data_IF_267465900546
#
_entry.id   IF_267465900546
#
_cell.length_a   1.000
_cell.length_b   1.000
_cell.length_c   1.000
_cell.angle_alpha   90.00
_cell.angle_beta   90.00
_cell.angle_gamma   90.00
#
_symmetry.space_group_name_H-M   'P 1'
#
loop_
_entity.id
_entity.type
_entity.pdbx_description
1 polymer ?
#
# COMPACT_ATOMS: atom_id res chain seq x y z
N UNK A 1 -7.76 10.96 -4.13
CA UNK A 1 -8.06 8.93 -3.96
C UNK A 1 -9.30 9.01 -3.68
N UNK A 2 -9.60 7.73 -4.35
CA UNK A 2 -11.12 7.28 -4.54
C UNK A 2 -11.33 6.29 -2.74
N UNK A 3 -12.27 6.46 -2.53
CA UNK A 3 -13.01 5.58 -1.66
C UNK A 3 -13.20 4.27 -2.52
N UNK A 4 -12.10 3.25 -1.48
CA UNK A 4 -12.57 2.06 -1.81
C UNK A 4 -13.93 1.41 -1.70
N UNK A 5 -14.79 1.13 -2.68
CA UNK A 5 -15.87 1.20 -2.58
C UNK A 5 -17.18 1.79 -1.80
N UNK A 6 -17.08 2.94 -1.71
CA UNK A 6 -17.77 4.05 -1.10
C UNK A 6 -17.16 3.67 0.33
N UNK A 7 -16.48 3.70 1.14
CA UNK A 7 -16.03 3.13 2.32
C UNK A 7 -14.96 4.41 2.30
N UNK A 8 -14.49 4.38 3.85
CA UNK A 8 -13.85 5.86 4.18
C UNK A 8 -12.29 4.97 2.92
N UNK A 9 -11.78 6.60 2.84
CA UNK A 9 -10.40 6.61 2.28
C UNK A 9 -9.48 5.45 2.97
N UNK A 10 -8.47 4.92 2.18
CA UNK A 10 -7.58 4.61 2.84
C UNK A 10 -6.85 6.01 2.86
N UNK A 11 -6.08 6.50 4.63
CA UNK A 11 -5.16 6.94 4.94
C UNK A 11 -4.04 7.51 3.49
N UNK A 12 -4.19 8.91 3.53
CA UNK A 12 -3.36 9.33 2.44
C UNK A 12 -1.78 9.08 2.31
N UNK A 13 -1.03 8.83 1.38
CA UNK A 13 0.57 8.22 1.11
C UNK A 13 1.12 9.22 2.54
N UNK A 14 2.22 9.28 3.34
CA UNK A 14 2.81 10.35 3.71
C UNK A 14 3.66 10.99 2.93
N UNK A 15 3.25 12.41 3.31
CA UNK A 15 4.18 13.40 2.54
C UNK A 15 5.82 13.52 3.71
N UNK A 16 6.76 13.60 3.05
CA UNK A 16 8.23 13.61 3.71
C UNK A 16 9.05 15.16 3.03
N UNK A 17 10.13 15.36 3.98
CA UNK A 17 10.80 16.55 3.66
C UNK A 17 12.35 16.36 3.92
N UNK A 18 12.85 16.37 1.99
CA UNK A 18 13.99 15.96 2.52
C UNK A 18 14.67 17.42 2.14
N UNK A 19 16.00 17.52 2.89
CA UNK A 19 16.92 18.90 2.96
C UNK A 19 16.27 19.83 3.12
N UNK A 20 15.19 20.04 3.53
CA UNK A 20 14.41 21.12 3.79
C UNK A 20 13.40 21.78 2.56
N UNK A 21 13.57 20.58 1.69
CA UNK A 21 12.13 20.92 0.71
C UNK A 21 10.70 19.65 0.99
N UNK A 22 9.39 19.89 0.89
CA UNK A 22 8.45 19.11 0.89
C UNK A 22 8.41 18.14 -0.51
N UNK A 23 9.30 16.64 -0.08
CA UNK A 23 8.94 15.76 -1.15
C UNK A 23 7.62 14.70 -0.92
N UNK A 24 6.76 15.45 -1.98
CA UNK A 24 5.53 14.45 -2.34
C UNK A 24 5.71 13.25 -3.19
N UNK A 25 5.58 12.18 -2.49
CA UNK A 25 5.25 10.91 -3.30
C UNK A 25 3.75 11.26 -4.42
N UNK A 26 4.61 11.30 -5.37
CA UNK A 26 2.49 11.57 -6.14
C UNK A 26 2.30 10.17 -6.79
N UNK A 27 1.57 9.06 -6.67
CA UNK A 27 1.11 8.08 -7.28
C UNK A 27 -0.08 8.79 -8.27
N UNK A 28 0.51 8.93 -9.62
CA UNK A 28 -0.22 9.22 -10.27
C UNK A 28 -0.91 8.47 -11.23
N UNK A 29 -2.42 8.29 -11.54
CA UNK A 29 -3.26 7.55 -12.51
C UNK A 29 -2.72 8.31 -13.78
N UNK A 30 -1.88 8.06 -14.54
CA UNK A 30 -1.89 8.91 -15.67
C UNK A 30 -3.03 8.55 -16.86
N UNK A 31 -4.36 9.22 -16.54
CA UNK A 31 -5.25 9.14 -17.80
C UNK A 31 -5.20 10.23 -18.81
N UNK A 32 -4.33 10.00 -19.86
CA UNK A 32 -4.26 10.70 -21.71
C UNK A 32 -5.68 10.04 -21.99
N UNK A 33 -6.08 10.65 -23.15
CA UNK A 33 -7.64 10.38 -23.69
C UNK A 33 -7.23 9.76 -24.93
N UNK A 34 -6.56 8.30 -24.96
CA UNK A 34 -6.58 7.57 -26.09
C UNK A 34 -6.41 6.12 -25.53
N UNK A 35 -7.39 5.41 -25.71
CA UNK A 35 -7.62 3.72 -24.99
C UNK A 35 -6.62 3.28 -25.13
N UNK A 36 -5.39 2.75 -24.15
CA UNK A 36 -5.08 1.35 -23.80
C UNK A 36 -3.78 1.76 -22.96
N UNK A 37 -4.11 2.28 -21.42
CA UNK A 37 -2.75 2.73 -20.47
C UNK A 37 -3.41 2.31 -19.00
N UNK A 38 -3.66 2.10 -18.09
CA UNK A 38 -3.66 1.95 -17.00
C UNK A 38 -1.95 1.61 -15.97
N UNK A 39 -1.28 2.45 -16.27
CA UNK A 39 0.16 2.20 -15.66
C UNK A 39 0.14 3.49 -14.41
N UNK A 40 0.94 3.05 -13.05
CA UNK A 40 0.89 3.99 -12.30
C UNK A 40 2.33 4.62 -12.16
N UNK A 41 2.51 5.41 -12.47
CA UNK A 41 3.81 6.70 -11.75
C UNK A 41 3.93 6.71 -10.61
N UNK A 42 5.53 6.13 -9.83
CA UNK A 42 5.73 7.06 -9.04
C UNK A 42 6.69 8.15 -9.26
N UNK A 43 5.84 9.62 -9.29
CA UNK A 43 6.77 10.64 -9.39
C UNK A 43 7.33 11.15 -7.92
N UNK A 44 8.23 11.45 -7.88
CA UNK A 44 8.92 12.27 -6.51
C UNK A 44 8.80 13.63 -6.87
N UNK A 45 8.00 14.54 -6.31
CA UNK A 45 8.41 15.91 -6.81
C UNK A 45 8.66 16.95 -5.24
N UNK A 46 9.56 17.92 -5.58
CA UNK A 46 9.35 18.40 -4.83
C UNK A 46 8.42 19.51 -4.19
N UNK A 47 8.08 19.82 -3.74
CA UNK A 47 7.20 20.83 -3.27
C UNK A 47 7.90 22.27 -3.27
N UNK A 48 8.13 23.03 -4.64
CA UNK A 48 9.11 24.69 -4.32
C UNK A 48 8.09 25.29 -4.06
N UNK A 49 8.49 25.89 -2.60
CA UNK A 49 7.42 27.49 -1.83
C UNK A 49 7.76 28.12 -2.74
N UNK A 50 6.52 28.95 -3.29
CA UNK A 50 6.30 29.78 -4.74
C UNK A 50 6.81 30.97 -4.08
N UNK A 51 7.27 31.89 -4.81
CA UNK A 51 7.82 33.10 -4.43
C UNK A 51 6.78 33.90 -5.05
N UNK A 52 6.28 35.31 -4.37
CA UNK A 52 4.93 36.13 -5.07
C UNK A 52 5.09 36.81 -6.23
N UNK A 53 4.74 37.15 -7.16
CA UNK A 53 4.21 37.60 -8.31
C UNK A 53 5.02 38.65 -8.64
N UNK A 54 5.71 38.70 -9.59
CA UNK A 54 6.65 39.99 -10.23
C UNK A 54 5.89 40.31 -11.29
N UNK A 55 5.84 41.57 -11.91
CA UNK A 55 4.91 42.27 -13.01
C UNK A 55 5.67 41.85 -14.38
N UNK A 56 4.60 41.50 -15.03
CA UNK A 56 4.94 41.91 -16.76
C UNK A 56 5.57 42.81 -17.66
N UNK A 57 6.37 42.34 -18.40
CA UNK A 57 6.71 43.03 -19.71
C UNK A 57 7.36 42.30 -20.54
N UNK A 58 6.43 42.69 -22.01
CA UNK A 58 7.02 42.14 -23.46
C UNK A 58 7.25 43.48 -24.16
N UNK A 59 8.04 43.42 -25.20
CA UNK A 59 8.89 42.32 -26.10
C UNK A 59 9.37 43.22 -27.14
N UNK A 60 10.55 43.15 -28.05
CA UNK A 60 10.27 42.63 -29.24
C UNK A 60 11.16 41.46 -29.92
N UNK A 61 10.36 40.89 -30.79
CA UNK A 61 10.74 40.01 -31.75
C UNK A 61 11.81 40.69 -32.97
N UNK A 62 12.70 39.30 -33.32
CA UNK A 62 13.02 39.26 -35.28
C UNK A 62 13.40 37.49 -35.47
N UNK A 63 12.49 37.77 -36.53
CA UNK A 63 12.99 36.99 -37.01
C UNK A 63 14.26 36.32 -38.24
N UNK A 64 14.58 35.16 -37.85
CA UNK A 64 14.91 34.05 -39.00
C UNK A 64 15.32 32.66 -39.44
N UNK A 65 14.62 32.00 -40.37
CA UNK A 65 15.16 30.92 -40.74
C UNK A 65 15.99 30.78 -41.91
N UNK A 66 17.35 29.85 -41.60
CA UNK A 66 17.14 28.95 -42.94
C UNK A 66 17.24 27.31 -42.82
N UNK A 67 17.50 26.75 -44.20
CA UNK A 67 17.25 25.28 -43.91
C UNK A 67 18.29 24.46 -43.63
N UNK A 68 18.05 23.08 -43.15
CA UNK A 68 19.30 21.74 -43.33
C UNK A 68 18.45 20.69 -42.39
N UNK A 69 18.78 19.94 -43.89
CA UNK A 69 18.63 18.51 -44.12
C UNK A 69 19.01 17.63 -42.99
N UNK A 70 18.54 17.24 -42.14
CA UNK A 70 19.19 15.69 -41.19
C UNK A 70 18.81 14.97 -40.84
N UNK A 71 19.75 13.78 -41.26
CA UNK A 71 18.73 12.24 -41.36
C UNK A 71 17.90 11.87 -40.47
N UNK A 72 16.86 10.66 -40.48
CA UNK A 72 16.70 10.39 -39.12
C UNK A 72 17.44 10.05 -37.63
N UNK A 73 17.10 10.07 -36.78
CA UNK A 73 17.09 9.66 -35.81
C UNK A 73 17.85 7.85 -35.33
N UNK A 74 18.40 7.48 -35.14
CA UNK A 74 18.41 6.24 -34.39
C UNK A 74 17.83 6.34 -33.25
N UNK A 75 16.34 5.48 -33.23
CA UNK A 75 15.74 5.14 -31.77
C UNK A 75 16.66 4.38 -31.11
N UNK A 76 16.94 5.30 -30.00
CA UNK A 76 17.76 4.78 -28.78
C UNK A 76 16.89 4.91 -27.82
N UNK A 77 15.96 3.36 -27.49
CA UNK A 77 15.15 3.21 -26.98
C UNK A 77 15.76 3.65 -25.40
N UNK A 78 15.03 4.39 -24.37
CA UNK A 78 15.04 5.04 -22.93
C UNK A 78 15.64 3.42 -22.19
N UNK A 79 16.77 3.76 -21.64
CA UNK A 79 16.72 2.22 -20.53
C UNK A 79 15.33 2.26 -19.31
N UNK A 80 14.56 3.32 -19.36
CA UNK A 80 13.17 3.81 -18.70
C UNK A 80 11.93 2.69 -19.17
N UNK A 81 12.37 2.93 -20.33
CA UNK A 81 10.65 2.21 -21.49
C UNK A 81 10.86 0.70 -20.93
N UNK A 82 12.23 0.03 -21.06
CA UNK A 82 12.12 -1.12 -21.13
C UNK A 82 11.59 -1.86 -19.49
N UNK A 83 12.06 -0.92 -18.84
CA UNK A 83 12.01 -1.26 -16.71
C UNK A 83 10.19 -1.50 -16.81
N UNK A 84 9.51 -0.51 -17.43
CA UNK A 84 8.25 -0.22 -17.35
C UNK A 84 7.39 -1.35 -17.86
N UNK A 85 7.96 -1.77 -19.05
CA UNK A 85 7.45 -2.80 -19.70
C UNK A 85 7.83 -4.41 -18.93
N UNK A 86 9.16 -4.39 -18.18
CA UNK A 86 9.02 -5.77 -17.62
C UNK A 86 8.64 -5.52 -16.27
N UNK A 87 8.28 -4.67 -15.48
CA UNK A 87 7.40 -4.23 -14.34
C UNK A 87 5.70 -4.42 -14.71
N UNK A 88 5.38 -4.03 -15.88
CA UNK A 88 3.83 -4.58 -16.66
C UNK A 88 3.46 -5.49 -16.73
N UNK A 89 4.56 -5.95 -17.00
CA UNK A 89 4.53 -7.96 -17.70
C UNK A 89 4.58 -8.59 -16.28
N UNK A 90 5.20 -8.62 -15.27
CA UNK A 90 5.41 -8.61 -14.06
C UNK A 90 4.32 -8.89 -13.00
N UNK A 91 3.33 -7.68 -13.33
CA UNK A 91 2.20 -7.64 -12.70
C UNK A 91 0.96 -8.14 -13.37
N UNK A 92 0.98 -8.20 -14.54
CA UNK A 92 0.35 -9.06 -15.29
C UNK A 92 -0.03 -10.52 -15.12
N UNK A 93 1.47 -11.14 -15.29
CA UNK A 93 1.95 -12.62 -14.69
C UNK A 93 1.47 -12.94 -13.25
N UNK A 94 1.52 -11.96 -12.43
CA UNK A 94 1.47 -12.09 -10.64
C UNK A 94 -0.30 -12.02 -10.85
N UNK A 95 -1.04 -11.64 -11.97
CA UNK A 95 -2.61 -11.14 -11.60
C UNK A 95 -2.64 -12.75 -12.60
N UNK A 96 -2.55 -13.16 -13.28
CA UNK A 96 -2.73 -14.24 -14.08
C UNK A 96 -2.62 -15.42 -13.23
N UNK A 97 -1.74 -15.18 -12.62
CA UNK A 97 -1.22 -16.94 -11.83
C UNK A 97 -2.71 -16.28 -10.19
N UNK A 98 -2.38 -15.46 -9.64
CA UNK A 98 -3.92 -15.17 -8.75
C UNK A 98 -5.20 -15.52 -9.57
N UNK A 99 -5.48 -15.76 -10.50
CA UNK A 99 -6.67 -15.70 -11.42
C UNK A 99 -6.85 -17.18 -11.93
N UNK A 100 -5.88 -18.09 -11.96
CA UNK A 100 -5.52 -19.01 -12.06
C UNK A 100 -5.84 -19.92 -10.59
N UNK A 101 -5.33 -19.39 -9.86
CA UNK A 101 -5.69 -19.94 -8.39
C UNK A 101 -7.10 -20.48 -8.04
N UNK A 102 -8.26 -19.44 -9.03
CA UNK A 102 -9.70 -19.62 -8.96
C UNK A 102 -10.44 -20.69 -9.29
N UNK A 103 -10.66 -21.67 -8.59
CA UNK A 103 -11.54 -22.42 -9.04
C UNK A 103 -12.81 -22.91 -9.93
N UNK A 104 -13.07 -23.45 -10.97
CA UNK A 104 -14.20 -23.03 -11.86
C UNK A 104 -15.09 -23.98 -11.57
N UNK A 105 -16.13 -24.06 -11.83
CA UNK A 105 -17.02 -24.95 -11.44
C UNK A 105 -18.06 -24.98 -10.20
N UNK A 106 -17.43 -24.55 -9.38
CA UNK A 106 -17.56 -24.45 -7.86
C UNK A 106 -18.49 -23.32 -7.35
N UNK A 107 -19.62 -23.01 -7.12
CA UNK A 107 -20.04 -21.46 -6.18
C UNK A 107 -19.61 -21.46 -5.13
N UNK A 108 -18.84 -22.16 -4.14
CA UNK A 108 -18.34 -21.59 -2.91
C UNK A 108 -17.16 -22.35 -2.88
N UNK A 109 -16.13 -22.04 -2.31
CA UNK A 109 -14.63 -22.23 -2.30
C UNK A 109 -13.58 -22.21 -3.01
N UNK A 110 -14.49 -21.06 -4.03
CA UNK A 110 -13.37 -20.91 -5.67
C UNK A 110 -12.10 -20.24 -4.98
N UNK A 111 -11.90 -19.77 -4.05
CA UNK A 111 -10.38 -19.45 -3.43
C UNK A 111 -9.66 -19.80 -2.39
N UNK A 112 -10.19 -20.66 -1.65
CA UNK A 112 -9.93 -21.69 -0.68
C UNK A 112 -9.53 -20.90 0.76
N UNK A 113 -8.71 -21.32 1.41
CA UNK A 113 -8.46 -20.76 2.76
C UNK A 113 -7.32 -19.78 2.68
N UNK A 114 -6.45 -19.84 1.95
CA UNK A 114 -5.89 -18.60 1.40
C UNK A 114 -6.43 -17.22 0.74
N UNK A 115 -7.66 -17.62 0.66
CA UNK A 115 -8.45 -16.14 -0.06
C UNK A 115 -7.84 -15.18 0.71
N UNK A 116 -8.05 -14.80 2.22
CA UNK A 116 -8.08 -13.46 2.90
C UNK A 116 -6.76 -13.00 2.18
N UNK A 117 -5.34 -13.49 1.89
CA UNK A 117 -4.16 -13.47 1.97
C UNK A 117 -4.00 -12.75 -0.15
N UNK A 118 -4.89 -13.80 -0.48
CA UNK A 118 -4.90 -13.82 -2.14
C UNK A 118 -5.87 -12.16 -2.27
N UNK A 119 -7.01 -11.74 -1.58
CA UNK A 119 -7.39 -10.58 -1.65
C UNK A 119 -6.83 -9.46 -1.50
N UNK A 120 -5.78 -9.56 -0.52
CA UNK A 120 -5.45 -8.19 -0.18
C UNK A 120 -3.87 -8.19 -1.32
N UNK A 121 -3.57 -9.29 -1.92
CA UNK A 121 -2.25 -9.35 -2.66
C UNK A 121 -2.94 -8.99 -4.33
N UNK A 122 -3.97 -9.22 -4.90
CA UNK A 122 -4.63 -9.31 -5.54
C UNK A 122 -4.89 -7.65 -5.83
N UNK A 123 -5.51 -7.15 -4.48
CA UNK A 123 -6.36 -5.74 -4.82
C UNK A 123 -4.70 -4.82 -5.07
N UNK A 124 -3.79 -5.42 -4.36
CA UNK A 124 -1.96 -4.01 -4.41
C UNK A 124 -1.89 -4.61 -5.47
N UNK A 125 -1.50 -5.54 -6.31
CA UNK A 125 -1.27 -5.53 -7.77
C UNK A 125 -2.27 -5.34 -9.07
N UNK A 126 -3.87 -5.49 -9.26
CA UNK A 126 -4.58 -5.07 -9.58
C UNK A 126 -5.82 -4.40 -8.93
N UNK A 127 -6.34 -2.96 -9.17
CA UNK A 127 -7.30 -2.58 -8.32
C UNK A 127 -8.75 -3.20 -9.21
N UNK A 128 -8.26 -3.03 -10.42
CA UNK A 128 -9.60 -2.85 -11.64
C UNK A 128 -10.61 -4.26 -11.48
N UNK A 129 -10.08 -5.50 -10.61
CA UNK A 129 -10.86 -6.08 -9.98
C UNK A 129 -11.85 -6.17 -8.88
N UNK A 130 -11.04 -4.92 -8.11
CA UNK A 130 -12.09 -5.01 -7.49
C UNK A 130 -13.27 -3.38 -7.61
N UNK A 131 -12.99 -3.20 -8.50
CA UNK A 131 -13.86 -1.84 -9.27
C UNK A 131 -15.49 -2.75 -8.68
N UNK A 132 -16.36 -1.82 -8.87
CA UNK A 132 -18.05 -1.97 -8.32
C UNK A 132 -18.50 -2.83 -9.90
N UNK A 133 -19.03 -3.92 -9.80
CA UNK A 133 -19.54 -4.66 -10.87
C UNK A 133 -18.50 -5.54 -11.41
N UNK A 134 -17.36 -6.17 -11.01
CA UNK A 134 -16.38 -6.50 -11.09
C UNK A 134 -16.84 -7.91 -10.34
N UNK A 135 -17.59 -9.34 -11.11
CA UNK A 135 -17.89 -10.46 -10.53
C UNK A 135 -16.72 -10.95 -9.17
N UNK A 136 -15.39 -10.94 -9.64
CA UNK A 136 -13.74 -10.69 -8.66
C UNK A 136 -14.16 -10.43 -6.98
N UNK A 137 -14.68 -8.99 -6.80
CA UNK A 137 -14.88 -8.85 -5.79
C UNK A 137 -16.25 -9.36 -4.97
N UNK A 138 -17.04 -9.39 -5.46
CA UNK A 138 -18.44 -10.42 -5.29
C UNK A 138 -18.37 -11.75 -5.00
N UNK A 139 -17.19 -12.52 -5.62
CA UNK A 139 -16.68 -13.99 -4.98
C UNK A 139 -16.09 -14.19 -3.84
N UNK A 140 -15.11 -12.57 -3.95
CA UNK A 140 -14.29 -12.87 -2.68
C UNK A 140 -14.73 -12.52 -1.19
N UNK A 141 -15.73 -11.57 -1.28
CA UNK A 141 -16.55 -11.13 -0.25
C UNK A 141 -17.67 -12.18 0.37
N UNK A 142 -18.13 -12.96 -0.38
CA UNK A 142 -19.30 -13.62 -0.38
C UNK A 142 -18.32 -14.67 0.55
N UNK A 143 -17.09 -15.29 0.00
CA UNK A 143 -16.53 -16.27 0.37
C UNK A 143 -15.66 -16.08 1.70
N UNK A 144 -15.21 -15.14 1.84
CA UNK A 144 -14.12 -14.23 2.83
C UNK A 144 -15.78 -14.36 3.89
N UNK A 145 -17.04 -13.55 3.85
CA UNK A 145 -18.16 -13.39 4.71
C UNK A 145 -18.08 -14.79 5.58
N UNK A 146 -19.04 -16.33 4.70
CA UNK A 146 -18.82 -17.55 5.29
C UNK A 146 -17.72 -18.09 5.68
N UNK A 147 -16.57 -17.95 5.69
CA UNK A 147 -15.37 -18.18 6.22
C UNK A 147 -15.07 -17.76 7.61
N UNK A 148 -15.60 -16.37 7.46
CA UNK A 148 -15.68 -15.67 8.95
C UNK A 148 -17.05 -15.86 9.64
N UNK A 149 -18.02 -16.09 9.25
CA UNK A 149 -19.35 -16.70 10.04
C UNK A 149 -18.88 -17.88 10.55
N UNK A 150 -18.34 -19.13 9.67
CA UNK A 150 -18.45 -20.17 9.97
C UNK A 150 -17.13 -20.25 11.22
N UNK A 151 -16.29 -19.42 11.17
CA UNK A 151 -14.84 -19.34 12.56
C UNK A 151 -16.20 -18.87 13.84
N UNK A 152 -17.01 -18.00 13.51
CA UNK A 152 -18.08 -17.79 14.43
C UNK A 152 -18.70 -18.49 15.20
N UNK A 153 -19.45 -19.32 14.47
CA UNK A 153 -20.13 -20.68 15.13
C UNK A 153 -20.26 -21.10 16.16
N UNK A 154 -21.15 -20.97 16.97
CA UNK A 154 -21.25 -21.63 18.68
C UNK A 154 -20.48 -20.66 19.54
N UNK A 155 -20.94 -19.10 19.70
CA UNK A 155 -20.52 -18.10 19.90
C UNK A 155 -19.45 -17.78 20.14
N UNK A 156 -18.55 -18.70 19.37
CA UNK A 156 -16.82 -18.04 19.81
C UNK A 156 -16.55 -16.84 19.32
N UNK A 157 -15.43 -16.72 20.05
CA UNK A 157 -14.62 -15.28 19.53
C UNK A 157 -13.55 -15.29 18.40
N UNK A 158 -13.65 -14.68 17.69
CA UNK A 158 -12.14 -15.11 16.68
C UNK A 158 -10.79 -14.35 17.47
N UNK A 159 -10.09 -15.23 16.79
CA UNK A 159 -8.80 -14.81 17.16
C UNK A 159 -7.91 -13.84 16.53
N UNK A 160 -7.22 -13.20 17.79
CA UNK A 160 -6.22 -12.23 17.10
C UNK A 160 -5.62 -12.23 15.85
N UNK A 161 -4.71 -13.30 15.30
CA UNK A 161 -4.31 -14.06 14.01
C UNK A 161 -5.72 -13.55 12.83
N UNK A 162 -6.74 -14.14 13.01
CA UNK A 162 -8.03 -14.77 12.32
C UNK A 162 -8.36 -12.68 12.19
N UNK A 163 -8.66 -11.99 13.23
CA UNK A 163 -8.64 -10.79 13.16
C UNK A 163 -7.78 -9.71 11.92
N UNK A 164 -6.31 -9.91 12.37
CA UNK A 164 -5.54 -9.19 11.33
C UNK A 164 -5.41 -10.14 10.00
N UNK A 165 -5.94 -10.99 10.00
CA UNK A 165 -5.71 -11.28 8.29
C UNK A 165 -7.09 -11.18 7.62
N UNK A 166 -8.27 -11.11 8.07
CA UNK A 166 -9.81 -11.02 8.26
C UNK A 166 -10.25 -9.20 7.78
N UNK A 167 -9.75 -8.59 8.57
CA UNK A 167 -9.67 -7.21 8.41
C UNK A 167 -9.41 -6.55 6.87
N UNK A 168 -7.94 -6.44 7.39
CA UNK A 168 -7.74 -5.78 5.60
C UNK A 168 -8.65 -6.71 4.05
N UNK A 169 -8.78 -7.81 4.38
CA UNK A 169 -9.26 -8.59 3.15
C UNK A 169 -10.40 -8.13 3.11
N UNK A 170 -11.57 -7.87 3.82
CA UNK A 170 -12.39 -7.91 4.19
C UNK A 170 -12.60 -5.82 3.76
N UNK A 171 -12.19 -5.32 4.17
CA UNK A 171 -11.60 -3.84 3.53
C UNK A 171 -11.51 -3.77 2.13
N UNK A 172 -10.76 -4.77 1.57
CA UNK A 172 -10.13 -4.59 -0.16
C UNK A 172 -11.74 -5.44 -0.94
N UNK A 173 -12.71 -6.43 0.26
CA UNK A 173 -13.61 -6.87 -0.89
C UNK A 173 -14.83 -6.73 -0.79
N UNK A 174 -15.09 -4.75 -0.21
CA UNK A 174 -15.85 -4.09 -0.11
C UNK A 174 -16.88 -4.19 0.92
N UNK A 175 -16.30 -5.11 2.14
CA UNK A 175 -16.73 -5.60 3.13
C UNK A 175 -16.67 -4.54 4.51
N UNK A 176 -17.56 -3.61 5.65
CA UNK A 176 -17.03 -2.67 6.41
C UNK A 176 -17.20 -3.83 7.48
N UNK A 177 -15.60 -3.53 8.41
CA UNK A 177 -14.60 -4.72 9.14
C UNK A 177 -15.62 -3.94 10.42
N UNK A 178 -15.93 -2.46 10.52
CA UNK A 178 -16.39 -2.20 11.97
C UNK A 178 -17.99 -2.16 11.82
N UNK A 179 -18.96 -3.27 11.23
CA UNK A 179 -20.20 -3.15 10.84
C UNK A 179 -20.44 -4.79 10.73
N UNK A 180 -19.21 -5.75 11.13
CA UNK A 180 -19.21 -6.98 10.27
C UNK A 180 -20.74 -7.87 11.20
N UNK A 181 -21.57 -7.75 10.60
CA UNK A 181 -22.89 -8.82 11.03
C UNK A 181 -23.12 -8.07 12.28
N UNK A 182 -22.87 -6.57 12.81
CA UNK A 182 -23.04 -6.35 14.01
C UNK A 182 -22.54 -6.07 15.09
N UNK A 183 -20.98 -6.49 14.58
CA UNK A 183 -19.74 -6.73 15.31
C UNK A 183 -18.52 -6.11 14.91
N UNK A 184 -18.24 -4.63 15.56
CA UNK A 184 -17.10 -4.47 14.85
C UNK A 184 -15.73 -5.12 14.97
N UNK A 185 -15.33 -5.66 14.58
CA UNK A 185 -14.15 -6.26 14.63
C UNK A 185 -12.56 -5.67 14.42
N UNK A 186 -12.94 -4.43 14.35
CA UNK A 186 -11.72 -3.49 14.42
C UNK A 186 -11.61 -3.07 15.83
N UNK A 187 -12.31 -3.20 16.70
CA UNK A 187 -12.63 -2.41 18.34
C UNK A 187 -12.23 -4.30 18.54
N UNK A 188 -12.70 -5.41 18.34
CA UNK A 188 -12.06 -6.54 18.88
C UNK A 188 -10.59 -6.56 18.91
N UNK A 189 -10.05 -6.39 17.80
CA UNK A 189 -8.90 -6.79 17.96
C UNK A 189 -8.00 -5.32 18.40
N UNK A 190 -8.21 -4.38 19.11
CA UNK A 190 -8.14 -3.64 19.43
C UNK A 190 -7.84 -3.61 20.91
N UNK A 191 -9.26 -4.19 21.24
CA UNK A 191 -8.98 -4.41 22.63
C UNK A 191 -8.79 -5.85 23.05
N UNK A 192 -8.34 -6.62 22.21
CA UNK A 192 -7.26 -7.82 22.29
C UNK A 192 -6.04 -7.31 22.62
N UNK A 193 -5.48 -6.47 21.94
CA UNK A 193 -3.99 -6.13 21.92
C UNK A 193 -3.84 -5.24 23.23
N UNK A 194 -4.56 -4.22 23.77
CA UNK A 194 -4.69 -3.64 24.59
C UNK A 194 -4.68 -4.60 26.26
N UNK A 195 -5.85 -5.75 26.39
CA UNK A 195 -5.49 -6.62 27.13
C UNK A 195 -4.90 -7.29 27.79
N UNK A 196 -3.99 -7.49 26.48
CA UNK A 196 -2.93 -8.47 26.66
C UNK A 196 -1.18 -8.03 26.70
N UNK A 197 -1.46 -6.79 27.88
CA UNK A 197 -0.46 -6.00 28.08
C UNK A 197 0.49 -5.24 26.64
N UNK A 198 -0.91 -5.03 26.55
CA UNK A 198 -0.03 -4.50 25.08
C UNK A 198 0.40 -5.04 23.87
N UNK A 199 0.45 -6.54 23.90
CA UNK A 199 1.68 -7.24 22.95
C UNK A 199 1.89 -7.15 21.71
N UNK A 200 1.09 -6.30 20.99
CA UNK A 200 0.74 -5.66 19.49
C UNK A 200 1.85 -5.78 18.27
N UNK A 201 1.77 -7.12 17.72
CA UNK A 201 2.69 -6.67 16.61
C UNK A 201 2.32 -5.95 15.58
N UNK A 202 3.60 -5.17 14.93
CA UNK A 202 3.70 -4.20 14.00
C UNK A 202 2.36 -4.45 12.71
N UNK A 203 2.29 -5.69 12.57
CA UNK A 203 1.36 -5.96 11.69
C UNK A 203 0.13 -5.79 11.65
N UNK A 204 -0.02 -5.89 13.40
CA UNK A 204 -1.58 -6.17 14.02
C UNK A 204 -2.17 -3.94 14.00
N UNK A 205 -1.23 -3.21 14.56
CA UNK A 205 -1.27 -2.03 14.58
C UNK A 205 -1.09 -1.37 13.07
N UNK A 206 -0.67 -2.19 12.41
CA UNK A 206 -1.16 -2.07 10.50
C UNK A 206 -2.28 -1.93 10.31
N UNK A 207 -2.15 -2.94 10.34
CA UNK A 207 -4.06 -3.57 10.23
C UNK A 207 -5.18 -2.46 11.03
N UNK A 208 -5.08 -1.54 11.91
CA UNK A 208 -5.60 -1.15 13.15
C UNK A 208 -5.10 0.27 12.45
N UNK A 209 -4.51 0.75 11.89
CA UNK A 209 -4.66 1.85 11.13
C UNK A 209 -5.30 2.09 9.99
N UNK A 210 -4.66 1.19 8.76
CA UNK A 210 -5.39 0.92 7.59
C UNK A 210 -6.87 1.00 7.98
N UNK A 211 -7.59 0.81 8.82
CA UNK A 211 -8.59 0.23 9.76
C UNK A 211 -9.59 1.68 9.90
N UNK A 212 -8.86 2.73 9.67
CA UNK A 212 -8.95 4.01 10.40
C UNK A 212 -9.09 3.86 12.09
N UNK A 213 -8.47 3.38 12.66
CA UNK A 213 -8.44 3.33 13.87
C UNK A 213 -7.47 4.32 14.49
N UNK A 214 -7.57 4.98 15.20
CA UNK A 214 -7.22 5.89 16.08
C UNK A 214 -5.81 4.93 16.79
N UNK A 215 -4.48 6.08 16.11
CA UNK A 215 -3.24 5.35 16.66
C UNK A 215 -3.05 6.41 17.80
N UNK A 216 -2.56 5.70 18.93
CA UNK A 216 -1.78 6.83 20.30
C UNK A 216 -0.56 6.96 19.90
N UNK A 217 0.01 7.55 21.20
CA UNK A 217 1.61 7.71 20.97
C UNK A 217 2.27 6.51 21.66
N UNK A 218 1.34 5.45 22.30
CA UNK A 218 1.69 4.44 23.19
C UNK A 218 1.98 3.31 21.70
N UNK A 219 1.03 3.42 20.71
CA UNK A 219 1.24 2.81 19.73
C UNK A 219 2.58 3.10 18.66
N UNK A 220 2.73 4.63 18.84
CA UNK A 220 4.10 4.82 18.04
C UNK A 220 5.47 4.63 18.45
N UNK A 221 5.27 4.56 20.08
CA UNK A 221 6.42 4.72 20.60
C UNK A 221 6.61 3.27 20.84
N UNK A 222 5.88 2.02 20.73
CA UNK A 222 5.91 0.54 20.63
C UNK A 222 6.26 0.07 18.89
N UNK A 223 5.73 0.77 18.53
CA UNK A 223 6.36 0.41 16.74
C UNK A 223 7.90 1.31 16.85
N UNK A 224 8.65 2.38 17.43
CA UNK A 224 9.92 2.45 17.29
C UNK A 224 10.57 1.63 18.43
N UNK A 225 10.33 1.13 19.47
CA UNK A 225 10.85 -0.49 20.49
C UNK A 225 10.78 -1.44 19.48
N UNK A 226 9.38 -1.96 18.72
CA UNK A 226 10.16 -2.98 18.48
C UNK A 226 10.87 -3.10 16.92
N UNK A 227 11.10 -1.46 16.33
CA UNK A 227 11.82 -1.39 15.22
C UNK A 227 13.43 -1.64 16.16
N UNK A 228 13.89 -1.17 17.37
CA UNK A 228 15.09 -1.42 17.85
C UNK A 228 15.47 -2.35 18.72
N UNK A 229 14.39 -3.45 18.60
CA UNK A 229 14.64 -5.01 19.63
C UNK A 229 15.14 -5.87 18.70
N UNK A 230 16.88 -5.77 18.42
CA UNK A 230 17.24 -6.33 17.90
C UNK A 230 17.71 -7.99 17.30
N UNK A 231 16.87 -9.05 18.53
CA UNK A 231 17.47 -9.88 18.67
C UNK A 231 16.18 -10.84 18.80
N UNK A 232 15.68 -11.05 17.33
CA UNK A 232 14.24 -11.52 17.04
C UNK A 232 14.37 -11.83 16.02
N UNK A 233 14.07 -13.39 15.78
CA UNK A 233 13.61 -14.23 14.24
C UNK A 233 12.79 -13.39 13.63
N UNK A 234 12.88 -13.38 12.20
CA UNK A 234 12.68 -12.62 10.97
C UNK A 234 12.22 -10.87 11.64
N UNK A 235 13.65 -10.21 12.19
CA UNK A 235 13.81 -8.71 12.34
C UNK A 235 13.70 -8.28 11.70
N UNK A 236 14.35 -8.00 10.26
CA UNK A 236 14.07 -7.13 9.34
C UNK A 236 12.46 -7.13 8.39
N UNK A 237 11.39 -8.05 8.26
CA UNK A 237 10.38 -8.55 8.61
C UNK A 237 9.43 -7.13 9.52
N UNK A 238 9.61 -7.27 10.55
CA UNK A 238 9.05 -6.58 11.84
C UNK A 238 9.60 -5.23 11.71
N UNK A 239 10.60 -4.88 11.27
CA UNK A 239 10.90 -3.59 11.06
C UNK A 239 10.70 -2.72 10.08
N UNK A 240 10.32 -3.45 8.79
CA UNK A 240 9.57 -2.95 7.42
C UNK A 240 8.19 -3.23 8.40
N UNK A 241 7.65 -3.81 8.74
CA UNK A 241 6.21 -3.68 9.40
C UNK A 241 5.77 -2.45 10.43
N UNK A 242 6.99 -2.13 11.05
CA UNK A 242 6.80 -1.35 11.93
C UNK A 242 6.95 0.04 11.23
N UNK A 243 7.74 -0.39 10.13
CA UNK A 243 7.61 1.68 9.30
C UNK A 243 6.74 1.84 8.94
N UNK A 244 5.99 0.54 8.03
CA UNK A 244 4.58 1.17 7.35
C UNK A 244 3.46 1.34 8.37
N UNK A 245 3.48 0.80 9.94
CA UNK A 245 2.35 0.73 10.69
C UNK A 245 2.78 2.28 10.99
N UNK A 246 4.08 2.72 11.15
CA UNK A 246 4.72 4.36 11.93
C UNK A 246 3.67 5.26 10.74
N UNK A 247 4.02 5.17 9.47
CA UNK A 247 3.86 5.74 8.25
C UNK A 247 2.59 5.89 7.78
N UNK A 248 1.59 4.60 8.25
CA UNK A 248 0.15 5.03 8.19
C UNK A 248 -0.46 5.49 9.64
N UNK A 249 0.56 5.87 10.51
CA UNK A 249 0.21 6.18 12.19
C UNK A 249 0.56 8.15 11.86
N UNK A 250 1.68 8.00 11.35
CA UNK A 250 2.37 9.49 10.73
C UNK A 250 0.70 10.44 9.78
N UNK A 251 -0.08 9.65 8.87
CA UNK A 251 -0.86 10.00 8.07
C UNK A 251 -1.75 10.67 8.98
N UNK A 252 -2.40 10.16 9.67
CA UNK A 252 -3.71 10.54 11.01
C UNK A 252 -3.55 12.05 11.38
N UNK A 253 -4.40 12.37 11.79
CA UNK A 253 -4.32 13.48 12.59
C UNK A 253 -4.92 13.89 14.13
N UNK A 254 -3.84 14.25 14.62
CA UNK A 254 -3.53 14.10 15.61
C UNK A 254 -2.50 13.52 16.19
N UNK A 255 -1.71 12.88 15.22
CA UNK A 255 -0.69 12.07 15.63
C UNK A 255 0.84 12.72 15.39
N UNK A 256 1.66 12.82 16.18
CA UNK A 256 3.27 13.51 15.93
C UNK A 256 4.17 12.46 15.99
N UNK A 257 4.33 12.11 14.47
CA UNK A 257 5.35 11.30 14.24
C UNK A 257 7.03 11.98 13.81
N UNK A 258 7.77 12.30 14.37
CA UNK A 258 8.92 12.78 13.95
C UNK A 258 9.74 12.58 12.53
N UNK A 259 9.32 12.70 11.85
CA UNK A 259 9.72 12.66 9.80
C UNK A 259 10.77 12.19 9.80
N UNK A 260 11.65 12.73 10.67
CA UNK A 260 13.37 12.27 10.59
C UNK A 260 13.42 10.58 11.08
N UNK A 261 12.25 10.35 11.86
CA UNK A 261 12.12 8.75 12.61
C UNK A 261 12.38 7.89 11.72
N UNK A 262 11.19 7.79 10.68
CA UNK A 262 10.87 7.72 9.71
C UNK A 262 11.89 7.57 8.39
N UNK A 263 12.34 8.63 8.27
CA UNK A 263 13.59 8.33 7.12
C UNK A 263 14.91 7.51 7.74
N UNK A 264 15.48 7.53 8.96
CA UNK A 264 15.99 7.08 9.91
C UNK A 264 15.60 5.29 9.57
N UNK A 265 14.93 4.93 10.02
CA UNK A 265 14.06 3.79 9.86
C UNK A 265 14.30 3.18 8.59
N UNK A 266 13.85 3.54 7.53
CA UNK A 266 14.04 3.45 5.96
C UNK A 266 15.70 3.60 5.80
N UNK A 267 16.64 4.14 6.53
CA UNK A 267 17.91 4.06 6.09
C UNK A 267 18.30 3.17 6.78
N UNK A 268 17.79 2.29 7.87
CA UNK A 268 18.37 1.43 8.56
C UNK A 268 18.20 0.08 7.94
N UNK A 269 16.98 0.18 7.18
CA UNK A 269 16.29 -1.31 5.90
C UNK A 269 17.85 -0.74 4.97
N UNK A 270 17.75 0.51 4.52
CA UNK A 270 18.42 0.17 3.24
C UNK A 270 20.07 -0.18 3.32
N UNK A 271 20.47 -0.18 4.77
CA UNK A 271 21.66 -0.51 4.86
C UNK A 271 22.01 -2.16 5.06
N UNK A 272 21.04 -2.46 5.20
CA UNK A 272 21.01 -4.15 5.15
C UNK A 272 20.94 -4.85 3.76
N UNK A 273 20.79 -4.13 2.39
CA UNK A 273 20.57 -4.39 1.09
C UNK A 273 22.21 -4.73 0.51
N UNK A 274 22.15 -6.20 0.59
CA UNK A 274 23.36 -7.02 -0.39
C UNK A 274 23.59 -6.17 -1.53
N UNK A 275 24.82 -6.77 -1.91
CA UNK A 275 25.42 -6.34 -3.64
C UNK A 275 24.13 -6.59 -4.74
N UNK A 276 23.80 -7.42 -4.87
CA UNK A 276 22.40 -8.18 -5.50
C UNK A 276 21.74 -7.45 -5.49
N UNK A 277 21.19 -6.36 -4.51
CA UNK A 277 19.71 -5.57 -4.02
C UNK A 277 19.13 -6.12 -3.40
N UNK A 278 19.51 -7.67 -3.05
CA UNK A 278 18.10 -8.06 -1.60
C UNK A 278 18.41 -7.31 -0.40
N UNK A 279 17.75 -7.54 0.54
CA UNK A 279 17.46 -6.82 1.57
C UNK A 279 17.29 -8.61 2.22
N UNK A 280 18.15 -9.69 2.74
CA UNK A 280 18.05 -10.50 3.81
C UNK A 280 17.61 -11.85 2.68
N UNK A 281 16.57 -11.78 1.98
CA UNK A 281 15.76 -12.47 0.96
C UNK A 281 15.56 -12.33 0.40
N UNK A 282 14.74 -12.45 -0.88
CA UNK A 282 13.75 -11.87 -1.54
C UNK A 282 12.52 -11.69 -1.17
N UNK A 283 11.96 -12.54 -0.11
CA UNK A 283 10.59 -11.98 0.36
C UNK A 283 10.69 -10.94 1.39
N UNK A 284 11.52 -10.79 2.10
CA UNK A 284 12.21 -9.80 3.12
C UNK A 284 12.16 -8.59 2.01
N UNK A 285 12.65 -8.34 1.11
CA UNK A 285 13.09 -7.76 -0.38
C UNK A 285 11.94 -6.86 -0.17
N UNK A 286 10.88 -7.70 -0.75
CA UNK A 286 9.80 -7.23 -1.30
C UNK A 286 8.65 -6.58 -0.02
N UNK A 287 8.92 -6.87 1.07
CA UNK A 287 8.35 -6.04 2.24
C UNK A 287 9.22 -4.85 2.55
N UNK A 288 10.26 -4.67 2.69
CA UNK A 288 11.14 -3.59 2.78
C UNK A 288 10.80 -2.62 1.56
N UNK A 289 10.79 -2.98 0.45
CA UNK A 289 10.68 -2.28 -0.92
C UNK A 289 8.99 -1.09 -0.36
N UNK A 290 8.22 -2.00 0.05
CA UNK A 290 7.26 -1.36 1.04
C UNK A 290 6.87 -0.22 1.52
#
# INVERSE_FOLDING_TARGET
>A
MEKICGLLPMQPQPYFTFEGRQMRIDFRSDSYVDRSYSGFSAEYSFIDSVPPPTTTRTPPTTTRTPPTTFPSPIVTRSPREGLNDEVSLAKKKIVDWFMGLRRKGTQTKKWGHQLPRIAVALFLADQENFQLGNSTVYEMNTELTIQLLSKLQGGGHLKRRDLSIYIPALMVACVDPRNFYGRDLVAELRSDIESNNGTGSPFELLVLCNAGDAMSDRDVQRMATIFDSQHRPFWTDNQAMATLALACASAQPGVTVDERTLLDMAQELKKRQFRNGTVDNIKTTALVIQ
#
